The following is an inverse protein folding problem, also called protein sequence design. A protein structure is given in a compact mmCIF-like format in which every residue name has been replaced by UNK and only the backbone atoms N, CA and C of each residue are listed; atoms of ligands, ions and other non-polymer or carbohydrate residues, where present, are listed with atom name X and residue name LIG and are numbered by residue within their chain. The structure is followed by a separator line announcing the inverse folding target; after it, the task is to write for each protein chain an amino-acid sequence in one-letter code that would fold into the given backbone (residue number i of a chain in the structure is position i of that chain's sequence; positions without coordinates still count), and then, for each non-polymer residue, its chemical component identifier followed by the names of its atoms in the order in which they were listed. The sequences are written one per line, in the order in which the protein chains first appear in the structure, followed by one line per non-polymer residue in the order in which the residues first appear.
data_IF_187362948121
#
_entry.id   IF_187362948121
#
_cell.length_a   1.000
_cell.length_b   1.000
_cell.length_c   1.000
_cell.angle_alpha   90.00
_cell.angle_beta   90.00
_cell.angle_gamma   90.00
#
_symmetry.space_group_name_H-M   'P 1'
#
loop_
_entity.id
_entity.type
_entity.pdbx_description
1 polymer ?
#
# COMPACT_ATOMS: atom_id res chain seq x y z
N UNK A 1 66.21 -29.06 -52.99
CA UNK A 1 65.94 -27.88 -53.56
C UNK A 1 64.20 -27.78 -54.08
N UNK A 2 64.05 -26.49 -54.28
CA UNK A 2 63.01 -26.16 -53.92
C UNK A 2 62.38 -25.39 -53.34
N UNK A 3 62.39 -24.00 -53.07
CA UNK A 3 61.32 -23.87 -52.33
C UNK A 3 60.13 -23.28 -52.64
N UNK A 4 58.83 -23.04 -51.92
CA UNK A 4 58.12 -22.31 -51.62
C UNK A 4 57.30 -21.46 -50.74
N UNK A 5 57.51 -20.23 -50.21
CA UNK A 5 57.25 -19.50 -48.95
C UNK A 5 55.61 -19.31 -48.77
N UNK A 6 55.25 -19.59 -47.24
CA UNK A 6 53.68 -19.42 -46.81
C UNK A 6 53.49 -18.40 -45.87
N UNK A 7 53.16 -17.40 -46.39
CA UNK A 7 53.09 -16.17 -45.56
C UNK A 7 52.27 -16.38 -44.02
N UNK A 8 52.38 -16.43 -43.03
CA UNK A 8 51.27 -16.32 -41.76
C UNK A 8 50.78 -15.03 -41.63
N UNK A 9 49.51 -14.93 -42.23
CA UNK A 9 48.90 -13.71 -41.49
C UNK A 9 47.99 -13.87 -40.14
N UNK A 10 48.62 -13.01 -38.74
CA UNK A 10 48.37 -13.04 -37.67
C UNK A 10 46.92 -11.77 -38.17
N UNK A 11 45.68 -12.30 -37.71
CA UNK A 11 44.73 -12.42 -37.45
C UNK A 11 44.33 -11.84 -35.87
N UNK A 12 44.71 -10.92 -35.34
CA UNK A 12 44.48 -10.26 -34.16
C UNK A 12 42.39 -10.46 -33.98
N UNK A 13 42.26 -10.78 -33.06
CA UNK A 13 41.56 -11.47 -33.27
C UNK A 13 40.94 -10.68 -31.44
N UNK A 14 40.48 -9.37 -31.65
CA UNK A 14 39.65 -8.58 -30.42
C UNK A 14 38.73 -9.19 -29.77
N UNK A 15 38.94 -9.84 -28.71
CA UNK A 15 38.11 -10.71 -27.79
C UNK A 15 37.68 -9.11 -27.46
N UNK A 16 36.37 -8.71 -27.40
CA UNK A 16 35.24 -7.86 -26.86
C UNK A 16 35.18 -8.46 -25.39
N UNK A 17 35.32 -8.05 -24.64
CA UNK A 17 34.99 -9.07 -22.93
C UNK A 17 33.89 -8.18 -23.03
N UNK A 18 32.36 -8.99 -22.61
CA UNK A 18 31.25 -7.89 -22.03
C UNK A 18 31.92 -7.38 -20.23
N UNK A 19 31.33 -6.36 -20.48
CA UNK A 19 32.23 -5.98 -18.95
C UNK A 19 30.82 -6.87 -17.56
N UNK A 20 31.10 -8.13 -17.69
CA UNK A 20 30.23 -8.88 -16.35
C UNK A 20 31.05 -8.30 -15.62
N UNK A 21 30.95 -7.10 -14.66
CA UNK A 21 31.69 -6.38 -13.67
C UNK A 21 30.82 -6.13 -12.48
N UNK A 22 29.65 -5.62 -12.94
CA UNK A 22 28.52 -4.49 -12.02
C UNK A 22 27.41 -5.08 -10.97
N UNK A 23 27.61 -6.32 -11.59
CA UNK A 23 26.16 -7.18 -10.87
C UNK A 23 26.01 -8.03 -9.72
N UNK A 24 27.63 -8.57 -9.79
CA UNK A 24 28.12 -9.89 -8.29
C UNK A 24 27.55 -9.24 -6.88
N UNK A 25 27.26 -8.10 -6.65
CA UNK A 25 27.16 -7.05 -5.27
C UNK A 25 25.54 -6.96 -5.80
N UNK A 26 24.92 -6.81 -6.21
CA UNK A 26 23.35 -6.85 -6.80
C UNK A 26 22.82 -8.02 -5.89
N UNK A 27 21.98 -7.55 -4.68
CA UNK A 27 20.96 -8.88 -3.60
C UNK A 27 20.28 -9.51 -4.90
N UNK A 28 20.68 -10.45 -5.36
CA UNK A 28 18.97 -11.33 -6.80
C UNK A 28 18.30 -11.38 -5.69
N UNK A 29 17.12 -11.08 -6.55
CA UNK A 29 15.54 -11.20 -6.16
C UNK A 29 15.61 -12.74 -5.56
N UNK A 30 14.91 -12.98 -4.56
CA UNK A 30 14.65 -14.51 -4.65
C UNK A 30 13.61 -15.27 -5.02
N UNK A 31 12.70 -14.46 -6.36
CA UNK A 31 11.53 -14.57 -6.79
C UNK A 31 11.37 -14.17 -8.43
N UNK A 32 11.15 -14.64 -9.28
CA UNK A 32 10.58 -14.54 -10.46
C UNK A 32 9.20 -14.65 -11.04
N UNK A 33 8.95 -13.58 -11.62
CA UNK A 33 7.67 -13.97 -12.64
C UNK A 33 7.80 -15.03 -13.77
N UNK A 34 7.01 -15.99 -14.27
CA UNK A 34 6.82 -17.15 -14.85
C UNK A 34 7.31 -16.26 -16.19
N UNK A 35 7.13 -16.76 -17.25
CA UNK A 35 7.60 -16.68 -18.85
C UNK A 35 6.40 -16.83 -19.25
N UNK A 36 5.53 -15.84 -20.25
CA UNK A 36 4.46 -16.08 -20.91
C UNK A 36 4.38 -17.84 -21.43
N UNK A 37 5.84 -18.05 -22.12
CA UNK A 37 5.81 -19.53 -22.89
C UNK A 37 5.77 -20.39 -21.98
N UNK A 38 6.07 -20.23 -20.08
CA UNK A 38 5.99 -21.33 -19.51
C UNK A 38 5.16 -21.52 -18.87
N UNK A 39 4.07 -20.59 -18.65
CA UNK A 39 2.81 -20.29 -18.38
C UNK A 39 1.88 -21.17 -19.01
N UNK A 40 1.66 -20.70 -20.27
CA UNK A 40 1.38 -21.45 -21.52
C UNK A 40 1.16 -22.96 -21.64
N UNK A 41 2.44 -23.26 -21.73
CA UNK A 41 2.69 -24.71 -21.77
C UNK A 41 2.15 -25.49 -20.10
N UNK A 42 2.41 -25.21 -19.11
CA UNK A 42 1.74 -25.97 -18.14
C UNK A 42 0.51 -25.94 -18.32
N UNK A 43 -0.64 -25.06 -18.83
CA UNK A 43 -1.72 -24.31 -18.70
C UNK A 43 -2.25 -25.62 -19.87
N UNK A 44 -1.34 -25.61 -21.11
CA UNK A 44 -1.60 -26.37 -22.31
C UNK A 44 -1.43 -27.64 -22.14
N UNK A 45 -0.93 -28.22 -21.22
CA UNK A 45 -0.22 -29.54 -21.34
C UNK A 45 -1.29 -29.97 -20.45
N UNK A 46 -2.20 -29.38 -19.04
CA UNK A 46 -3.21 -29.89 -18.37
C UNK A 46 -4.81 -29.67 -19.76
N UNK A 47 -4.66 -28.62 -20.12
CA UNK A 47 -5.66 -28.31 -20.75
C UNK A 47 -6.11 -29.60 -21.97
N UNK A 48 -5.05 -30.07 -22.38
CA UNK A 48 -4.99 -31.41 -23.70
C UNK A 48 -5.23 -32.59 -22.59
N UNK A 49 -4.97 -32.76 -21.53
CA UNK A 49 -5.31 -34.17 -20.96
C UNK A 49 -6.55 -33.80 -20.71
N UNK A 50 -7.73 -33.54 -20.64
CA UNK A 50 -8.58 -33.25 -20.48
C UNK A 50 -9.70 -33.68 -21.84
N UNK A 51 -8.79 -33.77 -22.98
CA UNK A 51 -9.60 -34.01 -24.44
C UNK A 51 -10.49 -32.88 -24.37
N UNK A 52 -10.14 -31.91 -24.72
CA UNK A 52 -10.61 -30.50 -25.08
C UNK A 52 -11.38 -30.69 -26.47
N UNK A 53 -13.05 -30.20 -26.71
CA UNK A 53 -13.40 -29.58 -27.81
C UNK A 53 -12.47 -28.81 -28.74
N UNK A 54 -13.39 -28.84 -29.98
CA UNK A 54 -12.28 -27.91 -31.06
C UNK A 54 -12.26 -26.26 -30.52
N UNK A 55 -13.81 -26.51 -30.28
CA UNK A 55 -14.34 -25.08 -29.72
C UNK A 55 -13.38 -24.56 -28.81
N UNK A 56 -13.27 -25.26 -27.67
CA UNK A 56 -12.31 -25.09 -26.74
C UNK A 56 -11.06 -24.85 -26.60
N UNK A 57 -10.52 -25.78 -27.79
CA UNK A 57 -8.70 -25.64 -28.47
C UNK A 57 -9.19 -24.41 -29.00
N UNK A 58 -9.92 -23.57 -29.80
CA UNK A 58 -10.05 -22.41 -30.32
C UNK A 58 -9.60 -21.12 -30.00
N UNK A 59 -10.69 -21.20 -28.55
CA UNK A 59 -10.95 -20.31 -27.50
C UNK A 59 -9.46 -20.25 -26.55
N UNK A 60 -8.88 -21.10 -26.24
CA UNK A 60 -7.98 -21.38 -25.96
C UNK A 60 -6.71 -20.82 -26.29
N UNK A 61 -6.89 -20.86 -28.04
CA UNK A 61 -5.55 -20.16 -28.48
C UNK A 61 -5.98 -18.78 -28.88
N UNK A 62 -7.03 -18.33 -29.21
CA UNK A 62 -7.56 -17.33 -29.13
C UNK A 62 -7.30 -16.05 -27.35
N UNK A 63 -7.43 -16.72 -26.24
CA UNK A 63 -7.14 -16.17 -25.05
C UNK A 63 -5.48 -16.29 -25.05
N UNK A 64 -4.43 -17.02 -25.49
CA UNK A 64 -3.31 -17.02 -25.87
C UNK A 64 -2.39 -16.40 -26.70
N UNK A 65 -3.14 -15.64 -27.78
CA UNK A 65 -2.68 -15.00 -29.05
C UNK A 65 -2.49 -13.55 -28.82
N UNK A 66 -3.00 -13.26 -27.84
CA UNK A 66 -2.65 -11.38 -27.59
C UNK A 66 -0.96 -11.04 -27.56
N UNK A 67 -0.88 -9.89 -28.60
CA UNK A 67 1.31 -9.86 -28.73
C UNK A 67 1.52 -9.60 -27.17
N UNK A 68 2.67 -9.73 -27.04
CA UNK A 68 3.39 -9.42 -25.96
C UNK A 68 3.66 -7.23 -26.02
N UNK A 69 3.28 -6.60 -25.43
CA UNK A 69 3.77 -5.71 -25.43
C UNK A 69 5.12 -5.48 -24.36
N UNK A 70 6.08 -5.03 -25.69
CA UNK A 70 7.59 -5.61 -25.60
C UNK A 70 8.46 -4.91 -24.37
N UNK A 71 7.94 -4.51 -22.91
CA UNK A 71 8.38 -4.30 -21.89
C UNK A 71 7.74 -4.52 -20.88
N UNK A 72 6.91 -5.27 -20.86
CA UNK A 72 6.01 -6.07 -19.29
C UNK A 72 5.83 -7.33 -19.11
N UNK A 73 6.54 -8.09 -18.30
CA UNK A 73 6.44 -9.50 -17.77
C UNK A 73 5.14 -9.20 -17.04
N UNK A 74 3.87 -9.57 -17.62
CA UNK A 74 2.69 -9.24 -17.50
C UNK A 74 2.22 -10.29 -16.35
N UNK A 75 2.48 -10.31 -15.17
CA UNK A 75 1.84 -11.41 -14.23
C UNK A 75 0.28 -11.47 -14.29
N UNK A 76 -0.21 -10.48 -14.40
CA UNK A 76 -1.86 -10.28 -14.34
C UNK A 76 -2.40 -10.62 -16.14
N UNK A 77 -1.93 -10.38 -16.53
CA UNK A 77 -2.17 -11.14 -18.03
C UNK A 77 -2.02 -12.76 -17.75
N UNK A 78 -1.26 -13.23 -17.35
CA UNK A 78 -0.66 -14.43 -17.18
C UNK A 78 -1.77 -15.22 -16.52
N UNK A 79 -2.22 -14.85 -15.45
CA UNK A 79 -2.72 -14.92 -13.95
C UNK A 79 -4.50 -14.68 -14.79
N UNK A 80 -4.75 -13.87 -15.69
CA UNK A 80 -5.87 -13.87 -16.38
C UNK A 80 -6.07 -14.95 -17.24
N UNK A 81 -4.93 -15.06 -18.38
CA UNK A 81 -5.20 -15.99 -19.08
C UNK A 81 -5.41 -17.62 -18.69
N UNK A 82 -4.94 -18.17 -17.85
CA UNK A 82 -4.70 -19.14 -16.47
C UNK A 82 -5.98 -19.49 -16.20
N UNK A 83 -6.89 -18.33 -15.57
CA UNK A 83 -8.56 -18.56 -15.14
C UNK A 83 -9.29 -18.48 -15.70
N UNK A 84 -8.76 -17.61 -17.28
CA UNK A 84 -10.06 -17.76 -18.24
C UNK A 84 -10.02 -19.28 -19.06
N UNK A 85 -8.32 -19.70 -19.23
CA UNK A 85 -8.66 -21.55 -19.76
C UNK A 85 -8.99 -22.42 -18.62
N UNK A 86 -8.66 -22.21 -17.39
CA UNK A 86 -9.18 -23.47 -16.38
C UNK A 86 -11.04 -22.76 -16.85
N UNK A 87 -11.91 -22.38 -17.00
CA UNK A 87 -13.22 -21.68 -16.77
C UNK A 87 -13.94 -22.32 -18.74
N UNK A 88 -12.68 -22.88 -19.20
CA UNK A 88 -13.36 -23.28 -20.24
C UNK A 88 -13.70 -24.58 -20.47
N UNK A 89 -13.06 -25.93 -19.45
CA UNK A 89 -13.24 -26.78 -19.10
C UNK A 89 -14.04 -26.91 -17.74
N UNK A 90 -13.91 -26.28 -16.44
CA UNK A 90 -14.61 -26.60 -15.47
C UNK A 90 -15.30 -25.97 -14.96
N UNK A 91 -16.81 -26.10 -15.32
CA UNK A 91 -17.91 -25.69 -14.79
C UNK A 91 -17.89 -24.10 -13.39
N UNK A 92 -17.39 -24.99 -12.57
CA UNK A 92 -17.02 -24.22 -11.01
C UNK A 92 -16.54 -23.34 -11.25
N UNK A 93 -15.25 -23.15 -12.06
CA UNK A 93 -14.03 -22.19 -12.23
C UNK A 93 -15.20 -21.18 -12.99
N UNK A 94 -15.90 -21.73 -14.32
CA UNK A 94 -16.61 -20.78 -14.72
C UNK A 94 -17.98 -20.12 -13.72
N UNK A 95 -18.57 -20.86 -12.98
CA UNK A 95 -19.15 -20.15 -12.31
C UNK A 95 -18.83 -19.29 -11.36
N UNK A 96 -17.53 -19.22 -10.85
CA UNK A 96 -17.15 -18.48 -10.01
C UNK A 96 -16.22 -17.11 -11.32
N UNK A 97 -15.97 -17.29 -12.16
CA UNK A 97 -15.31 -16.29 -12.83
C UNK A 97 -16.63 -15.40 -13.21
N UNK A 98 -17.97 -16.07 -13.72
CA UNK A 98 -18.89 -15.34 -13.82
C UNK A 98 -19.89 -14.85 -12.51
N UNK A 99 -19.68 -15.15 -11.71
CA UNK A 99 -20.22 -14.60 -10.19
C UNK A 99 -19.17 -13.32 -10.07
N UNK A 100 -18.06 -13.29 -9.81
CA UNK A 100 -16.82 -12.16 -9.61
C UNK A 100 -17.53 -10.87 -10.58
N UNK A 101 -18.17 -10.97 -11.87
CA UNK A 101 -18.65 -10.08 -12.52
C UNK A 101 -19.47 -9.18 -11.79
N UNK A 102 -20.24 -9.95 -11.23
CA UNK A 102 -21.71 -8.97 -10.39
C UNK A 102 -20.96 -7.73 -9.78
N UNK A 103 -21.79 -6.67 -10.14
CA UNK A 103 -21.35 -4.99 -9.41
C UNK A 103 -21.48 -5.44 -7.43
N UNK A 104 -22.55 -6.06 -7.45
CA UNK A 104 -23.00 -6.04 -6.00
C UNK A 104 -21.85 -6.32 -5.28
N UNK A 105 -21.95 -5.54 -3.66
CA UNK A 105 -20.63 -6.23 -2.65
C UNK A 105 -21.22 -6.99 -1.95
N UNK A 106 -21.69 -7.57 -1.60
CA UNK A 106 -21.84 -9.02 -0.75
C UNK A 106 -20.64 -10.33 -1.13
N UNK A 107 -20.37 -11.35 -0.45
CA UNK A 107 -19.89 -11.88 -1.10
C UNK A 107 -20.55 -12.75 -1.84
N UNK A 108 -20.05 -13.52 -3.08
CA UNK A 108 -20.57 -14.16 -3.81
C UNK A 108 -20.91 -15.70 -2.79
N UNK A 109 -21.97 -15.94 -3.32
CA UNK A 109 -22.81 -17.29 -2.92
C UNK A 109 -22.01 -18.81 -3.61
N UNK A 110 -20.74 -18.54 -3.26
CA UNK A 110 -19.88 -19.79 -4.10
C UNK A 110 -18.97 -20.42 -3.16
N UNK A 111 -19.55 -21.61 -4.06
CA UNK A 111 -19.13 -23.25 -2.83
C UNK A 111 -17.84 -23.55 -3.09
N UNK A 112 -17.17 -22.88 -1.86
CA UNK A 112 -15.39 -22.83 -1.62
C UNK A 112 -15.07 -24.13 -1.58
N UNK A 113 -15.66 -25.15 -1.47
CA UNK A 113 -15.89 -26.62 -1.60
C UNK A 113 -15.00 -26.90 -3.45
N UNK A 114 -15.15 -25.95 -3.86
CA UNK A 114 -14.71 -25.74 -5.52
C UNK A 114 -12.70 -26.33 -5.08
N UNK A 115 -12.00 -25.47 -4.40
CA UNK A 115 -10.75 -25.53 -3.65
C UNK A 115 -10.61 -26.74 -3.47
N UNK A 116 -11.72 -27.81 -2.74
CA UNK A 116 -11.81 -29.27 -2.86
C UNK A 116 -11.77 -29.87 -3.75
N UNK A 117 -12.02 -29.43 -4.85
CA UNK A 117 -11.88 -30.26 -6.13
C UNK A 117 -10.79 -31.10 -6.67
N UNK A 118 -10.43 -32.61 -6.14
CA UNK A 118 -9.78 -33.25 -6.21
C UNK A 118 -9.33 -33.57 -7.99
N UNK A 119 -9.86 -32.96 -9.02
CA UNK A 119 -9.75 -32.82 -10.29
C UNK A 119 -8.78 -31.88 -10.58
N UNK A 120 -8.88 -30.65 -10.22
CA UNK A 120 -7.92 -29.43 -10.48
C UNK A 120 -6.51 -29.44 -9.80
N UNK A 121 -5.22 -29.49 -10.35
CA UNK A 121 -4.18 -29.74 -10.14
C UNK A 121 -4.27 -28.40 -9.29
N UNK A 122 -2.94 -28.57 -8.17
CA UNK A 122 -2.83 -27.47 -7.02
C UNK A 122 -1.98 -25.89 -7.66
N UNK A 123 -1.70 -26.11 -8.64
CA UNK A 123 -1.09 -24.79 -9.38
C UNK A 123 -2.45 -24.12 -10.14
N UNK A 124 -3.57 -24.81 -10.22
CA UNK A 124 -4.82 -24.40 -10.94
C UNK A 124 -5.44 -23.81 -9.98
N UNK A 125 -5.65 -24.34 -8.87
CA UNK A 125 -6.16 -24.05 -7.41
C UNK A 125 -5.66 -22.83 -7.04
N UNK A 126 -4.47 -22.82 -6.72
CA UNK A 126 -3.50 -21.88 -6.16
C UNK A 126 -3.52 -20.23 -7.19
N UNK A 127 -3.79 -20.46 -8.16
CA UNK A 127 -4.17 -19.46 -9.48
C UNK A 127 -5.44 -18.91 -9.13
N UNK A 128 -6.14 -19.73 -8.98
CA UNK A 128 -7.95 -19.40 -8.62
C UNK A 128 -8.30 -18.75 -7.44
N UNK A 129 -7.57 -19.14 -6.17
CA UNK A 129 -7.18 -18.57 -5.33
C UNK A 129 -6.72 -17.40 -5.64
N UNK A 130 -5.58 -17.02 -6.37
CA UNK A 130 -5.39 -15.50 -6.09
C UNK A 130 -5.90 -14.63 -6.84
N UNK A 131 -6.65 -14.98 -8.20
CA UNK A 131 -7.64 -14.27 -8.62
C UNK A 131 -8.88 -14.07 -7.63
N UNK A 132 -9.39 -14.52 -7.20
CA UNK A 132 -10.40 -14.71 -5.81
C UNK A 132 -10.45 -13.66 -5.32
N UNK A 133 -9.15 -13.68 -4.33
CA UNK A 133 -8.29 -13.03 -3.59
C UNK A 133 -8.30 -11.66 -4.24
N UNK A 134 -7.62 -11.09 -5.52
CA UNK A 134 -7.77 -9.96 -6.20
C UNK A 134 -9.34 -9.28 -6.12
N UNK A 135 -10.27 -9.81 -6.18
CA UNK A 135 -11.38 -9.50 -6.06
C UNK A 135 -11.75 -9.12 -4.67
N UNK A 136 -11.38 -10.15 -3.69
CA UNK A 136 -11.89 -9.84 -1.89
C UNK A 136 -10.98 -8.54 -1.41
N UNK A 137 -9.92 -8.67 -2.09
CA UNK A 137 -9.02 -7.37 -1.80
C UNK A 137 -10.47 -5.93 -2.09
N UNK A 138 -10.54 -5.84 -3.45
CA UNK A 138 -11.05 -4.94 -4.09
C UNK A 138 -12.45 -4.35 -3.46
N UNK A 139 -13.45 -5.52 -2.38
CA UNK A 139 -14.59 -5.38 -2.04
C UNK A 139 -14.05 -5.60 -0.18
N UNK A 140 -12.93 -5.03 0.09
CA UNK A 140 -12.26 -5.37 1.09
C UNK A 140 -12.66 -6.35 2.44
N UNK A 141 -12.54 -7.11 1.77
CA UNK A 141 -12.91 -8.98 2.92
C UNK A 141 -11.56 -9.63 2.82
N UNK A 142 -10.61 -8.66 3.71
CA UNK A 142 -9.76 -8.76 4.34
C UNK A 142 -9.36 -10.00 4.91
N UNK A 143 -9.89 -10.63 5.35
CA UNK A 143 -10.18 -12.30 6.30
C UNK A 143 -9.91 -12.89 5.49
N UNK A 144 -10.93 -13.28 4.63
CA UNK A 144 -11.05 -14.01 3.26
C UNK A 144 -10.10 -13.78 2.73
N UNK A 145 -9.60 -12.96 2.26
CA UNK A 145 -8.49 -12.83 1.08
C UNK A 145 -7.44 -13.50 1.95
N UNK A 146 -6.83 -13.02 3.45
CA UNK A 146 -6.10 -13.33 3.96
C UNK A 146 -5.70 -14.99 4.07
N UNK A 147 -7.08 -15.85 4.41
CA UNK A 147 -7.03 -17.39 4.40
C UNK A 147 -7.16 -17.43 3.17
N UNK A 148 -7.08 -17.00 1.50
CA UNK A 148 -7.05 -17.84 0.43
C UNK A 148 -5.20 -17.81 0.49
N UNK A 149 -4.68 -16.83 0.72
CA UNK A 149 -3.39 -16.25 0.17
C UNK A 149 -2.21 -16.57 0.73
N UNK A 150 -2.65 -16.66 2.32
CA UNK A 150 -1.47 -16.65 3.35
C UNK A 150 -0.51 -17.70 3.11
N UNK A 151 -0.90 -18.81 2.97
CA UNK A 151 0.07 -19.86 2.68
C UNK A 151 0.42 -20.11 1.48
N UNK A 152 -0.01 -19.23 0.43
CA UNK A 152 0.51 -19.37 -0.80
C UNK A 152 2.38 -18.72 -1.28
N UNK A 153 2.68 -19.19 -2.03
CA UNK A 153 4.45 -19.48 -2.39
C UNK A 153 4.56 -18.14 -4.13
N UNK A 154 5.54 -17.55 -3.97
CA UNK A 154 5.41 -16.51 -5.03
C UNK A 154 5.77 -18.04 -6.50
N UNK A 155 6.26 -18.77 -5.92
CA UNK A 155 6.39 -20.38 -7.27
C UNK A 155 5.71 -20.78 -7.77
N UNK A 156 4.05 -20.47 -6.82
CA UNK A 156 2.77 -21.52 -6.98
C UNK A 156 1.77 -20.95 -7.67
N UNK A 157 2.12 -19.74 -8.40
CA UNK A 157 1.46 -19.06 -8.60
C UNK A 157 1.72 -18.13 -10.33
N UNK A 158 0.88 -18.13 -10.97
CA UNK A 158 1.03 -17.64 -12.48
C UNK A 158 1.88 -15.78 -12.10
N UNK A 159 1.08 -15.08 -11.27
CA UNK A 159 1.38 -13.47 -10.31
C UNK A 159 2.23 -13.75 -9.33
N UNK A 160 3.10 -14.20 -9.33
CA UNK A 160 3.69 -14.01 -8.04
C UNK A 160 4.09 -12.18 -7.32
N UNK A 161 3.76 -11.05 -8.33
CA UNK A 161 4.10 -10.03 -7.51
C UNK A 161 2.92 -9.47 -7.35
N UNK A 162 1.26 -10.13 -7.89
CA UNK A 162 -0.16 -9.36 -7.38
C UNK A 162 0.06 -10.35 -5.94
N UNK A 163 0.50 -11.90 -6.08
CA UNK A 163 0.27 -12.43 -5.11
C UNK A 163 0.89 -12.01 -3.48
N UNK A 164 2.59 -11.61 -3.44
CA UNK A 164 3.07 -10.67 -2.67
C UNK A 164 2.73 -9.00 -2.38
N UNK A 165 2.17 -8.28 -3.48
CA UNK A 165 0.91 -7.30 -3.11
C UNK A 165 -0.48 -7.23 -2.25
N UNK A 166 -1.43 -8.53 -2.48
CA UNK A 166 -2.19 -8.58 -1.97
C UNK A 166 -2.13 -9.35 -0.49
N UNK A 167 -1.17 -10.40 -0.54
CA UNK A 167 -0.47 -10.57 1.25
C UNK A 167 -0.40 -9.64 1.70
N UNK A 168 0.58 -8.51 1.11
CA UNK A 168 0.64 -7.64 2.20
C UNK A 168 -0.49 -6.57 2.32
N UNK A 169 -0.98 -6.46 1.47
CA UNK A 169 -2.68 -5.36 1.67
C UNK A 169 -3.60 -6.18 2.60
N UNK A 170 -3.56 -7.38 2.82
CA UNK A 170 -4.33 -8.27 3.51
C UNK A 170 -3.09 -8.15 5.20
N UNK A 171 -2.35 -8.47 5.57
CA UNK A 171 -1.58 -8.10 6.39
C UNK A 171 -1.88 -6.70 6.99
N UNK A 172 -1.39 -5.24 6.07
CA UNK A 172 -1.60 -3.81 6.80
C UNK A 172 -2.79 -3.58 7.31
N UNK A 173 -3.84 -4.56 6.51
CA UNK A 173 -5.18 -3.90 6.89
C UNK A 173 -6.07 -4.87 8.26
N UNK A 174 -5.05 -5.83 8.60
CA UNK A 174 -5.54 -6.61 9.60
C UNK A 174 -4.50 -6.56 11.22
N UNK A 175 -3.72 -5.10 10.56
CA UNK A 175 -2.47 -4.80 11.31
C UNK A 175 -1.21 -5.98 11.79
N UNK A 176 -1.24 -6.52 10.88
CA UNK A 176 0.04 -8.08 11.29
C UNK A 176 1.06 -7.68 10.89
N UNK A 177 1.72 -6.40 11.72
CA UNK A 177 2.66 -6.12 11.02
C UNK A 177 4.29 -7.38 10.94
N UNK A 178 3.94 -8.37 11.50
CA UNK A 178 5.12 -9.23 11.81
C UNK A 178 5.23 -9.87 10.25
N UNK A 179 3.91 -10.40 9.51
CA UNK A 179 4.22 -11.02 8.10
C UNK A 179 4.37 -9.89 7.02
N UNK A 180 3.53 -8.59 7.22
CA UNK A 180 3.02 -7.61 6.76
C UNK A 180 4.77 -7.16 6.06
N UNK A 181 5.61 -6.76 7.18
CA UNK A 181 6.83 -6.01 6.77
C UNK A 181 7.68 -7.36 5.93
N UNK A 182 7.68 -8.39 6.21
CA UNK A 182 8.61 -9.42 4.90
C UNK A 182 8.05 -9.39 3.85
N UNK A 183 6.76 -9.84 3.45
CA UNK A 183 5.74 -9.28 2.32
C UNK A 183 6.30 -8.44 1.81
N UNK A 184 6.48 -7.24 2.20
CA UNK A 184 6.74 -5.70 1.70
C UNK A 184 8.38 -5.89 1.18
N UNK A 185 8.82 -6.29 1.55
CA UNK A 185 10.65 -6.31 1.74
C UNK A 185 10.85 -7.19 0.43
N UNK A 186 9.96 -8.48 0.71
CA UNK A 186 10.19 -9.71 -0.39
C UNK A 186 9.52 -9.24 -1.85
N UNK A 187 8.59 -8.20 -2.15
CA UNK A 187 8.01 -7.77 -2.77
C UNK A 187 8.60 -6.67 -3.62
N UNK A 188 9.26 -6.03 -2.81
CA UNK A 188 10.41 -4.60 -3.30
C UNK A 188 12.15 -5.46 -3.82
N UNK A 189 12.28 -6.34 -3.58
CA UNK A 189 13.37 -7.21 -4.36
C UNK A 189 13.69 -7.12 -5.93
N UNK A 190 11.90 -7.01 -6.55
CA UNK A 190 12.19 -6.75 -7.84
C UNK A 190 11.07 -5.26 -8.05
N UNK A 191 11.80 -4.18 -7.40
CA UNK A 191 10.97 -3.14 -7.56
C UNK A 191 10.93 -2.41 -9.17
N UNK A 192 12.05 -2.54 -9.71
CA UNK A 192 12.10 -1.67 -11.31
C UNK A 192 11.12 -2.99 -12.31
N UNK A 193 10.90 -3.86 -11.66
CA UNK A 193 10.03 -5.24 -12.62
C UNK A 193 8.55 -5.36 -12.29
N UNK A 194 8.35 -5.37 -11.29
CA UNK A 194 6.78 -5.12 -10.60
C UNK A 194 5.99 -3.61 -10.97
N UNK A 195 4.61 -4.28 -11.26
CA UNK A 195 4.03 -2.60 -11.84
C UNK A 195 4.08 -1.16 -10.52
N UNK A 196 4.25 -0.04 -11.41
CA UNK A 196 4.55 0.81 -10.67
C UNK A 196 3.83 1.32 -9.42
N UNK A 197 2.52 1.34 -9.78
CA UNK A 197 1.32 0.76 -8.72
C UNK A 197 1.70 0.37 -7.60
N UNK A 198 1.80 -1.13 -7.70
CA UNK A 198 2.49 -2.20 -6.28
C UNK A 198 3.60 -1.67 -5.54
N UNK A 199 4.70 -0.83 -6.28
CA UNK A 199 6.29 -0.60 -6.13
C UNK A 199 6.00 0.66 -4.94
N UNK A 200 4.97 1.44 -5.90
CA UNK A 200 4.26 2.45 -5.18
C UNK A 200 3.92 2.52 -3.65
N UNK A 201 2.53 1.92 -3.43
CA UNK A 201 1.56 1.05 -2.78
C UNK A 201 2.62 0.18 -1.06
N UNK A 202 3.63 -0.06 -1.97
CA UNK A 202 4.37 -1.14 -1.00
C UNK A 202 5.12 -0.26 0.03
N UNK A 203 6.08 0.63 -0.80
CA UNK A 203 6.92 1.48 -0.18
C UNK A 203 5.98 2.26 0.57
N UNK A 204 4.81 2.87 0.67
CA UNK A 204 3.86 3.66 1.67
C UNK A 204 3.23 2.62 3.00
N UNK A 205 3.11 1.55 2.18
CA UNK A 205 2.50 0.61 3.30
C UNK A 205 3.82 0.48 3.91
N UNK A 206 4.80 0.03 3.88
CA UNK A 206 6.00 0.09 4.66
C UNK A 206 6.41 0.72 5.84
N UNK A 207 6.48 2.27 5.42
CA UNK A 207 6.79 3.15 5.45
C UNK A 207 5.51 3.35 7.28
N UNK A 208 4.10 3.28 6.13
CA UNK A 208 2.85 3.54 7.05
C UNK A 208 3.20 2.34 8.41
N UNK A 209 3.30 1.19 8.46
CA UNK A 209 3.06 -0.41 9.43
C UNK A 209 4.54 -0.13 10.04
N UNK A 210 5.49 0.09 9.75
CA UNK A 210 6.85 0.08 10.36
C UNK A 210 7.03 0.89 11.32
N UNK A 211 6.13 2.51 11.67
CA UNK A 211 6.15 3.22 13.19
C UNK A 211 5.16 2.43 13.91
N UNK A 212 4.15 1.44 13.40
CA UNK A 212 2.95 1.19 14.78
C UNK A 212 3.42 0.52 15.36
N UNK A 213 3.24 0.84 17.07
CA UNK A 213 3.39 0.67 18.27
C UNK A 213 1.76 -0.18 18.62
N UNK A 214 2.11 -1.94 19.37
CA UNK A 214 1.34 -2.19 19.75
C UNK A 214 0.45 -1.45 20.81
N UNK A 215 -0.55 -1.75 21.34
CA UNK A 215 -1.21 -0.66 22.41
C UNK A 215 -1.33 0.93 22.56
N UNK A 216 -0.95 1.42 20.94
CA UNK A 216 -0.80 2.74 20.52
C UNK A 216 -2.39 2.96 19.96
N UNK A 217 -2.60 4.40 20.34
CA UNK A 217 -3.50 4.77 19.48
C UNK A 217 -4.17 4.86 18.24
N UNK A 218 -2.88 5.10 17.76
CA UNK A 218 -3.17 4.62 16.35
C UNK A 218 -3.12 3.20 15.78
N UNK A 219 -3.35 2.07 16.26
CA UNK A 219 -3.37 0.58 16.53
C UNK A 219 -5.09 0.71 16.65
N UNK A 220 -5.48 1.32 17.49
CA UNK A 220 -6.89 1.78 18.16
C UNK A 220 -7.89 2.30 16.96
N UNK A 221 -7.08 3.63 16.52
CA UNK A 221 -7.86 3.80 15.29
C UNK A 221 -8.20 3.13 13.89
N UNK A 222 -7.08 2.24 13.67
CA UNK A 222 -7.16 1.35 12.71
C UNK A 222 -8.18 0.23 12.75
N UNK A 223 -8.23 -0.43 14.09
CA UNK A 223 -8.79 -1.32 14.61
C UNK A 223 -10.69 -1.02 14.46
N UNK A 224 -10.77 0.24 14.82
CA UNK A 224 -11.86 0.83 14.91
C UNK A 224 -12.63 1.16 13.50
N UNK A 225 -11.44 1.51 12.51
CA UNK A 225 -11.80 1.50 11.06
C UNK A 225 -12.19 0.40 10.67
N UNK A 226 -11.36 -1.10 10.90
CA UNK A 226 -11.64 -2.37 10.58
C UNK A 226 -13.12 -2.86 11.02
N UNK A 227 -13.64 -2.40 12.22
CA UNK A 227 -14.67 -2.57 13.23
C UNK A 227 -15.90 -2.06 12.05
N UNK A 228 -15.88 -0.44 11.29
CA UNK A 228 -16.54 -0.11 10.55
C UNK A 228 -16.41 -0.75 8.92
N UNK A 229 -15.80 -1.34 8.52
CA UNK A 229 -16.08 -1.66 7.53
C UNK A 229 -16.70 -2.89 7.36
N UNK A 230 -16.26 -4.03 9.04
CA UNK A 230 -17.36 -4.87 8.64
C UNK A 230 -18.23 -4.56 9.27
N UNK A 231 -19.31 -3.78 9.71
CA UNK A 231 -20.34 -3.25 10.24
C UNK A 231 -20.74 -2.71 8.90
N UNK A 232 -20.33 -2.28 7.78
CA UNK A 232 -20.80 -2.01 6.63
C UNK A 232 -21.25 -3.14 5.42
N UNK A 233 -20.51 -3.72 6.02
CA UNK A 233 -20.74 -5.43 5.00
C UNK A 233 -21.69 -6.24 6.04
N UNK A 234 -22.34 -5.76 7.20
CA UNK A 234 -23.78 -6.29 7.64
C UNK A 234 -23.14 -7.16 8.31
N UNK A 235 -21.85 -7.56 8.70
CA UNK A 235 -21.39 -8.63 9.75
C UNK A 235 -21.29 -8.33 11.66
N UNK A 236 -22.31 -8.13 11.90
CA UNK A 236 -22.41 -7.84 13.63
C UNK A 236 -22.37 -8.71 14.90
N UNK A 237 -21.80 -10.10 14.04
CA UNK A 237 -21.02 -11.33 14.79
C UNK A 237 -20.17 -11.35 15.96
N UNK A 238 -20.66 -11.99 16.52
CA UNK A 238 -19.29 -12.72 17.99
C UNK A 238 -18.24 -12.35 17.66
N UNK A 239 -17.62 -12.48 16.39
CA UNK A 239 -16.21 -11.78 15.97
C UNK A 239 -15.96 -10.26 16.33
N UNK A 240 -17.23 -9.23 15.63
CA UNK A 240 -16.94 -7.89 15.95
C UNK A 240 -17.09 -7.43 16.96
N UNK A 241 -17.91 -7.99 18.24
CA UNK A 241 -18.20 -8.05 19.54
C UNK A 241 -16.12 -8.10 20.20
N UNK A 242 -15.66 -9.16 19.82
CA UNK A 242 -15.23 -9.30 20.55
C UNK A 242 -13.91 -7.95 20.10
N UNK A 243 -13.36 -8.02 18.77
CA UNK A 243 -12.69 -6.64 18.15
C UNK A 243 -13.20 -4.97 18.53
N UNK A 244 -14.51 -5.32 19.20
CA UNK A 244 -14.79 -3.80 20.03
C UNK A 244 -14.76 -4.07 21.42
N UNK A 245 -14.64 -5.54 21.89
CA UNK A 245 -14.31 -5.41 23.52
C UNK A 245 -13.20 -5.33 23.57
N UNK A 246 -11.66 -5.76 22.57
CA UNK A 246 -10.79 -5.10 22.56
C UNK A 246 -10.06 -3.84 22.26
N UNK A 247 -10.73 -3.58 21.75
CA UNK A 247 -11.12 -1.71 21.54
C UNK A 247 -10.95 -0.86 22.71
N UNK A 248 -12.26 -1.45 23.80
CA UNK A 248 -12.83 -0.59 24.97
C UNK A 248 -11.53 -1.03 26.01
N UNK A 249 -11.16 -2.80 26.35
CA UNK A 249 -10.02 -2.47 26.71
C UNK A 249 -8.77 -2.35 27.07
N UNK A 250 -8.37 -1.77 25.67
CA UNK A 250 -6.99 -0.88 25.28
C UNK A 250 -7.07 0.74 25.52
N UNK A 251 -8.53 0.96 25.33
CA UNK A 251 -8.65 2.21 25.51
C UNK A 251 -8.46 2.71 27.20
N UNK A 252 -9.46 1.63 27.50
CA UNK A 252 -9.45 1.99 29.31
C UNK A 252 -7.90 2.07 30.17
N UNK A 253 -7.19 1.09 29.35
CA UNK A 253 -5.62 1.08 29.97
C UNK A 253 -4.59 2.02 29.22
N UNK A 254 -5.11 2.48 28.23
CA UNK A 254 -4.66 4.34 27.91
C UNK A 254 -5.24 4.97 29.15
N UNK A 255 -6.45 5.02 29.41
CA UNK A 255 -6.97 5.80 30.42
C UNK A 255 -6.46 5.86 31.90
N UNK A 256 -5.72 4.24 32.30
CA UNK A 256 -5.78 4.14 33.24
C UNK A 256 -3.59 5.24 33.68
N UNK A 257 -3.19 4.54 32.12
CA UNK A 257 -1.82 5.16 32.58
C UNK A 257 -1.78 6.34 32.11
N UNK A 258 -2.67 7.68 31.99
CA UNK A 258 -3.01 8.94 31.61
C UNK A 258 -3.20 9.40 33.08
N UNK A 259 -3.81 9.06 33.98
CA UNK A 259 -4.54 9.18 35.17
C UNK A 259 -3.11 8.68 36.01
N UNK A 260 -2.30 7.74 36.05
CA UNK A 260 -1.01 7.66 36.91
C UNK A 260 -0.07 8.37 36.06
N UNK A 261 0.00 8.56 35.22
CA UNK A 261 1.27 10.18 34.90
C UNK A 261 0.56 11.61 35.39
N UNK A 262 -1.21 12.10 35.63
CA UNK A 262 -1.15 12.76 36.18
C UNK A 262 -0.94 12.62 37.63
N UNK A 263 -1.49 11.70 38.41
CA UNK A 263 -0.95 11.97 39.38
C UNK A 263 0.17 11.94 39.94
N UNK A 264 1.14 11.24 39.59
CA UNK A 264 2.68 11.53 39.31
C UNK A 264 3.15 13.04 39.30
N UNK A 265 2.66 13.55 38.38
CA UNK A 265 3.00 14.99 38.11
C UNK A 265 2.47 16.28 39.41
N UNK A 266 1.67 15.95 39.92
CA UNK A 266 1.05 16.43 40.26
C UNK A 266 1.78 16.50 42.50
N UNK A 267 2.43 15.30 42.28
CA UNK A 267 3.20 15.34 43.54
C UNK A 267 4.55 15.69 43.34
N UNK A 268 5.43 16.38 42.25
CA UNK A 268 6.45 16.72 42.26
C UNK A 268 6.90 18.01 41.96
N UNK A 269 5.93 18.93 42.72
CA UNK A 269 5.68 20.21 42.82
C UNK A 269 5.63 20.57 44.31
N UNK A 270 6.13 20.26 44.96
CA UNK A 270 6.35 20.36 46.17
C UNK A 270 7.77 20.41 46.84
N UNK A 271 8.48 21.07 46.04
CA UNK A 271 10.02 21.97 46.60
C UNK A 271 10.74 22.56 45.29
N UNK A 272 10.28 23.48 45.29
CA UNK A 272 11.12 24.96 44.77
C UNK A 272 10.70 26.49 44.89
N UNK A 273 10.79 27.08 45.89
CA UNK A 273 11.26 28.16 45.86
C UNK A 273 10.24 29.72 44.99
N UNK A 274 9.25 30.02 46.07
CA UNK A 274 8.25 31.19 45.41
C UNK A 274 8.11 31.66 43.67
N UNK A 275 6.97 31.33 43.74
CA UNK A 275 6.07 32.39 42.52
C UNK A 275 4.77 32.19 42.83
N UNK A 276 4.23 33.38 42.62
CA UNK A 276 2.74 33.68 43.04
C UNK A 276 1.67 33.36 42.35
N UNK A 277 1.46 31.72 42.51
CA UNK A 277 0.39 31.27 41.84
C UNK A 277 -0.45 31.16 42.89
N UNK A 278 -2.06 31.66 42.83
CA UNK A 278 -3.33 31.16 43.93
C UNK A 278 -3.39 29.97 43.83
N UNK A 279 -3.50 29.10 44.88
CA UNK A 279 -3.51 27.97 45.73
C UNK A 279 -5.31 27.77 45.94
N UNK A 280 -5.97 28.34 45.42
CA UNK A 280 -7.40 27.75 45.49
C UNK A 280 -7.94 29.09 44.50
N UNK A 281 -9.13 27.90 44.08
CA UNK A 281 -10.32 28.53 43.18
C UNK A 281 -11.09 29.38 43.45
N UNK A 282 -10.88 30.62 42.70
CA UNK A 282 -12.05 32.14 42.83
C UNK A 282 -13.38 31.33 43.01
N UNK A 283 -13.41 31.76 44.74
CA UNK A 283 -15.27 31.75 44.64
C UNK A 283 -16.79 32.35 44.19
N UNK A 284 -15.69 33.39 43.29
CA UNK A 284 -16.88 33.86 42.20
C UNK A 284 -16.50 34.15 40.80
N UNK A 285 -16.83 33.80 39.68
CA UNK A 285 -16.39 33.97 37.99
C UNK A 285 -16.13 35.84 38.25
N UNK A 286 -15.62 36.27 38.70
CA UNK A 286 -15.21 37.62 38.43
C UNK A 286 -13.46 37.48 37.46
N UNK A 287 -13.46 38.43 36.45
CA UNK A 287 -12.09 38.50 35.52
C UNK A 287 -11.43 38.57 36.90
N UNK A 288 -10.77 37.90 36.43
CA UNK A 288 -9.02 37.95 37.68
C UNK A 288 -8.51 39.10 36.91
N UNK A 289 -8.11 40.11 37.90
CA UNK A 289 -7.20 41.20 37.71
C UNK A 289 -5.53 40.59 37.58
N UNK A 290 -5.47 39.16 37.16
CA UNK A 290 -3.73 38.31 37.51
C UNK A 290 -3.26 38.44 36.62
N UNK A 291 -2.37 39.85 36.22
CA UNK A 291 -1.50 39.57 34.82
C UNK A 291 -0.61 39.48 34.86
N UNK A 292 -0.71 37.97 34.49
CA UNK A 292 0.08 36.90 34.16
C UNK A 292 1.94 37.44 33.21
N UNK A 293 3.06 37.36 33.62
CA UNK A 293 4.00 37.81 33.15
C UNK A 293 4.30 37.68 31.29
N UNK A 294 3.11 37.56 30.77
CA UNK A 294 2.54 37.03 29.24
C UNK A 294 4.21 36.81 28.47
N UNK A 295 4.90 35.95 29.27
CA UNK A 295 6.07 35.33 28.76
C UNK A 295 4.99 33.96 28.36
N UNK A 296 4.96 33.63 27.19
CA UNK A 296 5.19 32.71 26.07
C UNK A 296 6.36 32.42 25.64
N UNK A 297 6.19 31.21 25.73
CA UNK A 297 8.01 30.03 25.11
C UNK A 297 7.89 30.04 23.74
N UNK A 298 8.79 30.62 23.52
CA UNK A 298 8.76 30.92 21.82
C UNK A 298 9.18 29.18 21.48
N UNK A 299 8.12 28.70 20.80
CA UNK A 299 8.28 27.29 20.35
C UNK A 299 9.45 27.15 18.72
N UNK A 300 10.19 26.62 19.27
CA UNK A 300 11.88 26.99 18.18
C UNK A 300 10.80 26.35 16.91
N UNK A 301 9.79 27.13 16.15
CA UNK A 301 9.84 26.66 14.75
C UNK A 301 11.88 26.57 13.68
N UNK A 302 11.41 25.59 13.45
CA UNK A 302 13.24 25.16 12.79
C UNK A 302 13.03 26.66 11.56
N UNK A 303 14.21 25.94 11.10
CA UNK A 303 14.74 27.07 10.28
C UNK A 303 14.08 27.12 8.55
N UNK A 304 12.80 26.84 8.37
CA UNK A 304 11.80 26.75 7.62
C UNK A 304 10.78 27.64 7.71
N UNK A 305 11.16 28.95 7.26
CA UNK A 305 10.63 29.94 6.97
C UNK A 305 9.34 30.52 7.92
N UNK A 306 9.52 31.57 8.57
CA UNK A 306 8.48 32.54 8.78
C UNK A 306 8.04 33.32 7.76
N UNK A 307 7.17 32.83 7.03
CA UNK A 307 6.33 33.32 6.22
C UNK A 307 5.90 34.65 6.26
N UNK A 308 5.59 34.91 7.27
CA UNK A 308 5.12 36.58 7.99
C UNK A 308 6.36 37.08 7.94
N UNK A 309 7.86 37.09 7.54
CA UNK A 309 8.61 38.10 8.08
C UNK A 309 9.70 38.03 7.08
N UNK A 310 9.32 37.88 5.81
CA UNK A 310 10.21 37.88 4.46
C UNK A 310 10.40 39.93 4.57
N UNK A 311 11.89 40.15 4.52
CA UNK A 311 12.51 41.36 3.96
C UNK A 311 11.24 42.09 2.92
N UNK A 312 11.13 43.74 3.59
CA UNK A 312 9.87 44.16 2.18
C UNK A 312 10.06 43.66 1.02
N UNK A 313 11.24 44.20 0.93
CA UNK A 313 11.47 43.79 -1.23
C UNK A 313 11.34 42.29 -1.32
N UNK A 314 11.46 41.46 -0.37
CA UNK A 314 11.04 40.16 -1.07
C UNK A 314 9.42 39.80 -1.12
N UNK A 315 9.01 40.67 -0.01
CA UNK A 315 7.53 40.43 0.13
C UNK A 315 7.04 41.22 -0.85
N UNK A 316 7.47 42.24 -1.56
CA UNK A 316 7.12 43.19 -2.47
C UNK A 316 6.92 42.14 -4.38
N UNK A 317 8.40 41.37 -4.31
CA UNK A 317 8.51 40.53 -5.63
C UNK A 317 7.60 39.35 -5.14
N UNK A 318 7.37 38.50 -4.31
CA UNK A 318 6.15 37.73 -4.32
C UNK A 318 5.17 37.87 -4.24
N UNK A 319 4.69 39.38 -4.19
CA UNK A 319 3.44 39.56 -3.78
C UNK A 319 2.96 40.04 -5.83
N UNK A 320 4.24 40.34 -6.34
CA UNK A 320 4.13 40.53 -7.68
C UNK A 320 4.12 39.33 -8.85
N UNK A 321 4.87 38.56 -7.94
CA UNK A 321 4.89 36.73 -8.90
C UNK A 321 3.72 36.25 -8.53
N UNK A 322 2.81 36.49 -7.13
CA UNK A 322 1.46 35.80 -7.24
C UNK A 322 0.45 36.52 -7.80
N UNK A 323 0.54 37.94 -8.38
CA UNK A 323 -0.20 38.31 -9.39
C UNK A 323 -0.07 38.13 -10.49
N UNK A 324 0.75 37.59 -11.21
CA UNK A 324 1.27 36.82 -12.68
C UNK A 324 0.54 35.70 -12.66
N UNK A 325 0.43 34.39 -11.26
CA UNK A 325 0.00 33.52 -11.67
C UNK A 325 -1.52 33.24 -11.33
N UNK A 326 -2.37 34.27 -10.90
CA UNK A 326 -3.66 34.10 -10.55
C UNK A 326 -4.42 34.47 -11.72
N UNK A 327 -5.63 33.54 -12.12
CA UNK A 327 -7.23 33.76 -13.03
C UNK A 327 -7.13 35.42 -12.76
N UNK A 328 -7.95 35.55 -13.47
CA UNK A 328 -8.02 37.00 -14.06
C UNK A 328 -9.30 38.14 -12.56
N UNK A 329 -10.17 36.74 -12.52
CA UNK A 329 -11.24 37.20 -11.27
C UNK A 329 -11.03 37.06 -10.01
N UNK A 330 -9.98 36.87 -9.41
CA UNK A 330 -8.69 37.05 -8.12
C UNK A 330 -8.48 38.19 -8.45
N UNK A 331 -7.77 38.62 -9.33
CA UNK A 331 -7.53 40.45 -9.27
C UNK A 331 -8.07 41.05 -8.55
N UNK A 332 -9.37 41.54 -8.99
CA UNK A 332 -10.59 42.42 -8.60
C UNK A 332 -10.47 42.59 -6.79
N UNK A 333 -10.98 41.53 -6.19
CA UNK A 333 -11.18 40.82 -4.78
C UNK A 333 -9.87 41.68 -4.23
N UNK A 334 -8.65 41.00 -4.64
CA UNK A 334 -7.35 41.44 -4.14
C UNK A 334 -6.96 42.94 -4.09
N UNK A 335 -7.30 43.67 -5.08
CA UNK A 335 -6.87 44.92 -5.37
C UNK A 335 -8.46 45.66 -4.46
N UNK A 336 -9.33 45.21 -4.52
CA UNK A 336 -10.28 45.57 -2.94
C UNK A 336 -9.57 45.66 -1.92
N UNK A 337 -9.22 44.24 -1.70
CA UNK A 337 -8.66 44.08 -0.06
C UNK A 337 -7.77 45.12 0.20
N UNK A 338 -6.91 45.36 -0.79
CA UNK A 338 -5.39 46.05 -0.55
C UNK A 338 -6.01 47.50 -0.64
N UNK A 339 -6.94 48.37 -1.61
CA UNK A 339 -7.69 49.51 -1.17
C UNK A 339 -8.52 49.94 0.01
N UNK A 340 -8.67 48.57 0.69
CA UNK A 340 -9.65 48.72 1.74
C UNK A 340 -8.19 48.92 3.16
N UNK A 341 -7.23 47.89 3.07
CA UNK A 341 -6.34 48.42 4.28
C UNK A 341 -5.58 49.12 3.39
N UNK A 342 -5.44 50.31 2.47
CA UNK A 342 -4.80 51.35 2.96
C UNK A 342 -5.56 52.55 3.22
N UNK A 343 -7.02 51.92 3.02
CA UNK A 343 -7.78 53.02 3.55
C UNK A 343 -8.02 53.20 5.40
N UNK A 344 -7.64 51.32 5.55
CA UNK A 344 -7.92 51.66 7.31
C UNK A 344 -6.70 51.57 8.08
N UNK A 345 -5.93 52.06 7.37
CA UNK A 345 -4.75 52.83 8.07
C UNK A 345 -4.04 51.52 9.01
N UNK A 346 -4.33 50.69 8.89
CA UNK A 346 -3.29 49.84 9.93
C UNK A 346 -2.75 49.10 9.13
N UNK A 347 -1.14 49.87 9.16
CA UNK A 347 -0.01 49.72 9.79
C UNK A 347 0.39 48.56 10.20
N UNK A 348 0.57 46.98 9.77
CA UNK A 348 1.13 46.28 10.14
C UNK A 348 2.19 46.21 11.47
#
# INVERSE_FOLDING_TARGET
MINHRVLIAIIAICFSTPAYGANELARRASWSVPTHEETKRQVAEWFSSLSPTQEQLSEFDAIWALPESANQVDGDRQLIATVRSLALINPSVKQLVESLRDPERHLPDFDLTLLEDETLPGWAKNNVRLWYAQWLANHQFYNELREQIESLKPTDVADPAALLFYQSVAFHRLLDKENCLPALDKLLENEATIPKRYATLAKLMKADIAPMKKDSLDEVARLMDSIKVRLGQGRAGTRVRKEEDDVIAKLDKMIEQLEEQAQQSSSQSSGGQGNSAPSSPMEQSTPAELKGPGNVDPKKLGAQTDWGNLPAKEREEALQELGKDLPSHYRDVIEEYFQKLARDGVQP
#
